data_IF_213303264769
#
_entry.id   IF_213303264769
#
_cell.length_a   1.000
_cell.length_b   1.000
_cell.length_c   1.000
_cell.angle_alpha   90.00
_cell.angle_beta   90.00
_cell.angle_gamma   90.00
#
_symmetry.space_group_name_H-M   'P 1'
#
loop_
_entity.id
_entity.type
_entity.pdbx_description
1 polymer ?
#
# COMPACT_ATOMS: atom_id res chain seq x y z
N UNK A 1 75.07 -27.87 -8.50
CA UNK A 1 73.84 -27.43 -8.37
C UNK A 1 73.57 -26.69 -8.26
N UNK A 2 72.96 -25.38 -8.61
CA UNK A 2 72.87 -24.16 -8.06
C UNK A 2 71.41 -24.08 -6.98
N UNK A 3 72.43 -23.79 -5.81
CA UNK A 3 70.89 -23.52 -4.52
C UNK A 3 70.94 -22.60 -5.01
N UNK A 4 69.50 -22.37 -5.32
CA UNK A 4 68.51 -20.89 -5.04
C UNK A 4 67.12 -20.81 -4.31
N UNK A 5 68.07 -20.15 -3.09
CA UNK A 5 67.49 -19.88 -1.82
C UNK A 5 65.87 -19.14 -1.91
N UNK A 6 65.69 -18.89 -2.65
CA UNK A 6 64.75 -17.65 -3.11
C UNK A 6 63.29 -18.57 -3.57
N UNK A 7 63.62 -19.53 -4.49
CA UNK A 7 62.46 -20.41 -5.17
C UNK A 7 61.80 -20.79 -3.95
N UNK A 8 61.95 -21.70 -3.15
CA UNK A 8 61.68 -22.33 -1.82
C UNK A 8 60.96 -21.50 -1.03
N UNK A 9 61.40 -20.05 -0.97
CA UNK A 9 60.61 -19.22 -0.10
C UNK A 9 59.19 -18.92 -0.95
N UNK A 10 59.54 -18.42 -2.02
CA UNK A 10 58.05 -17.84 -2.56
C UNK A 10 57.25 -19.14 -3.08
N UNK A 11 57.67 -20.35 -3.25
CA UNK A 11 57.09 -21.57 -3.56
C UNK A 11 56.21 -21.79 -1.99
N UNK A 12 57.10 -21.94 -1.31
CA UNK A 12 56.47 -22.04 0.38
C UNK A 12 55.46 -20.72 1.00
N UNK A 13 55.33 -19.36 0.13
CA UNK A 13 54.49 -18.20 0.46
C UNK A 13 53.09 -18.98 -0.21
N UNK A 14 53.58 -19.24 -1.31
CA UNK A 14 52.52 -19.22 -2.40
C UNK A 14 51.33 -20.20 -2.10
N UNK A 15 52.20 -21.37 -1.46
CA UNK A 15 51.74 -22.62 -1.44
C UNK A 15 50.64 -22.58 0.13
N UNK A 16 51.07 -21.65 1.16
CA UNK A 16 50.61 -21.10 1.99
C UNK A 16 49.24 -20.71 1.81
N UNK A 17 49.20 -19.92 1.17
CA UNK A 17 48.20 -18.65 0.74
C UNK A 17 47.19 -19.59 -0.14
N UNK A 18 47.54 -20.36 -0.83
CA UNK A 18 46.44 -21.45 -1.62
C UNK A 18 45.72 -22.22 -1.05
N UNK A 19 46.53 -23.12 -0.03
CA UNK A 19 46.09 -23.48 1.32
C UNK A 19 45.31 -22.75 2.63
N UNK A 20 45.23 -21.68 2.63
CA UNK A 20 44.37 -20.98 3.58
C UNK A 20 43.36 -20.47 2.91
N UNK A 21 43.50 -20.10 0.95
CA UNK A 21 42.32 -19.96 0.68
C UNK A 21 41.61 -21.18 0.12
N UNK A 22 41.63 -22.31 -0.11
CA UNK A 22 41.08 -23.55 0.35
C UNK A 22 40.51 -24.04 1.32
N UNK A 23 41.02 -23.48 2.34
CA UNK A 23 40.51 -23.73 3.69
C UNK A 23 39.32 -22.16 3.82
N UNK A 24 39.66 -21.27 3.24
CA UNK A 24 38.46 -20.42 3.71
C UNK A 24 36.92 -20.90 2.50
N UNK A 25 37.02 -21.50 1.72
CA UNK A 25 36.15 -21.80 0.18
C UNK A 25 34.90 -22.64 1.50
N UNK A 26 35.34 -23.58 2.05
CA UNK A 26 34.80 -24.57 2.84
C UNK A 26 33.73 -24.28 3.90
N UNK A 27 33.67 -22.96 4.54
CA UNK A 27 32.44 -22.94 5.00
C UNK A 27 31.19 -22.56 3.97
N UNK A 28 30.27 -23.52 4.48
CA UNK A 28 29.06 -23.82 3.97
C UNK A 28 28.22 -22.19 4.15
N UNK A 29 27.68 -21.98 3.29
CA UNK A 29 26.73 -20.65 3.77
C UNK A 29 25.79 -20.96 4.87
N UNK A 30 25.88 -20.10 6.15
CA UNK A 30 25.17 -20.21 7.19
C UNK A 30 23.16 -20.43 6.17
N UNK A 31 22.68 -21.63 6.56
CA UNK A 31 21.02 -21.53 6.08
C UNK A 31 20.62 -19.98 6.09
N UNK A 32 20.02 -19.08 5.36
CA UNK A 32 19.07 -17.81 5.85
C UNK A 32 17.94 -18.29 6.38
N UNK A 33 17.69 -18.08 7.49
CA UNK A 33 16.95 -18.35 8.29
C UNK A 33 15.72 -17.09 7.56
N UNK A 34 14.80 -17.33 6.78
CA UNK A 34 13.87 -16.42 6.94
C UNK A 34 13.13 -16.21 7.79
N UNK A 35 13.60 -15.51 8.84
CA UNK A 35 12.40 -14.65 9.67
C UNK A 35 11.16 -14.32 9.24
N UNK A 36 10.36 -15.07 8.73
CA UNK A 36 8.80 -14.41 8.33
C UNK A 36 8.51 -14.07 9.63
N UNK A 37 9.03 -12.80 9.78
CA UNK A 37 8.14 -11.55 10.59
C UNK A 37 6.93 -11.39 10.17
N UNK A 38 5.94 -12.64 10.80
CA UNK A 38 4.59 -12.37 10.62
C UNK A 38 4.26 -11.00 11.37
N UNK A 39 3.86 -10.10 11.07
CA UNK A 39 4.04 -8.91 11.34
C UNK A 39 2.31 -9.08 12.27
N UNK A 40 2.55 -8.65 13.25
CA UNK A 40 1.70 -9.27 14.98
C UNK A 40 0.35 -8.46 14.60
N UNK A 41 0.07 -7.58 13.49
CA UNK A 41 -1.10 -7.52 13.16
C UNK A 41 -1.57 -8.07 12.11
N UNK A 42 -3.28 -8.32 12.48
CA UNK A 42 -4.14 -8.95 11.22
C UNK A 42 -4.56 -7.89 10.52
N UNK A 43 -3.35 -6.90 9.95
CA UNK A 43 -3.29 -6.03 8.62
C UNK A 43 -3.92 -6.79 7.23
N UNK A 44 -3.69 -7.69 7.00
CA UNK A 44 -4.07 -8.92 6.00
C UNK A 44 -5.77 -8.48 5.67
N UNK A 45 -6.32 -7.87 6.70
CA UNK A 45 -7.82 -7.66 6.53
C UNK A 45 -7.96 -6.70 6.22
N UNK A 46 -7.52 -5.25 6.35
CA UNK A 46 -7.26 -4.10 6.42
C UNK A 46 -6.90 -3.74 4.99
N UNK A 47 -5.97 -4.78 4.31
CA UNK A 47 -5.41 -4.75 3.15
C UNK A 47 -6.60 -5.06 2.25
N UNK A 48 -7.42 -6.85 2.34
CA UNK A 48 -8.11 -6.74 1.65
C UNK A 48 -9.02 -5.77 1.92
N UNK A 49 -9.45 -5.19 2.85
CA UNK A 49 -11.04 -3.86 2.45
C UNK A 49 -10.47 -2.81 1.44
N UNK A 50 -9.47 -2.44 1.58
CA UNK A 50 -8.75 -1.73 0.41
C UNK A 50 -8.69 -2.05 -0.54
N UNK A 51 -8.20 -3.54 -1.31
CA UNK A 51 -8.55 -4.21 -2.21
C UNK A 51 -9.53 -3.91 -2.91
N UNK A 52 -11.02 -4.42 -1.97
CA UNK A 52 -12.39 -4.85 -2.13
C UNK A 52 -13.04 -2.70 -2.43
N UNK A 53 -12.41 -1.88 -1.68
CA UNK A 53 -13.16 -0.29 -2.09
C UNK A 53 -11.98 -0.09 -3.03
N UNK A 54 -10.72 -0.36 -3.40
CA UNK A 54 -10.18 -0.09 -5.08
C UNK A 54 -10.67 -0.20 -6.16
N UNK A 55 -11.12 -1.22 -6.14
CA UNK A 55 -11.92 -1.97 -6.97
C UNK A 55 -13.32 -1.62 -6.82
N UNK A 56 -14.02 -1.64 -6.20
CA UNK A 56 -15.61 -0.61 -6.37
C UNK A 56 -15.25 0.74 -6.96
N UNK A 57 -14.13 1.85 -6.31
CA UNK A 57 -13.86 3.11 -6.84
C UNK A 57 -13.62 3.03 -8.34
N UNK A 58 -12.79 2.11 -8.93
CA UNK A 58 -12.84 1.83 -10.67
C UNK A 58 -13.73 1.35 -10.89
N UNK A 59 -14.79 0.77 -10.21
CA UNK A 59 -16.11 0.19 -11.11
C UNK A 59 -16.81 1.31 -11.10
N UNK A 60 -16.93 2.35 -10.13
CA UNK A 60 -17.80 3.17 -10.19
C UNK A 60 -16.86 4.83 -11.28
N UNK A 61 -15.06 4.74 -11.38
CA UNK A 61 -14.78 5.68 -12.73
C UNK A 61 -15.35 5.29 -13.66
N UNK A 62 -15.45 4.05 -14.19
CA UNK A 62 -15.88 3.32 -15.36
C UNK A 62 -17.07 4.03 -15.52
N UNK A 63 -18.66 3.49 -14.79
CA UNK A 63 -19.38 4.23 -14.79
C UNK A 63 -19.72 5.24 -14.90
N UNK A 64 -19.22 6.06 -14.55
CA UNK A 64 -18.94 7.80 -14.24
C UNK A 64 -18.48 8.51 -15.50
N UNK A 65 -18.13 7.58 -16.26
CA UNK A 65 -17.52 8.24 -17.20
C UNK A 65 -18.51 7.70 -18.95
N UNK A 66 -19.10 6.39 -18.81
CA UNK A 66 -19.65 5.67 -19.31
C UNK A 66 -21.32 6.02 -19.38
N UNK A 67 -21.75 5.61 -18.04
CA UNK A 67 -23.70 5.81 -17.69
C UNK A 67 -24.50 6.93 -17.55
N UNK A 68 -23.43 8.08 -18.21
CA UNK A 68 -24.74 9.02 -17.90
C UNK A 68 -24.60 9.91 -19.09
N UNK A 69 -26.13 9.79 -19.11
CA UNK A 69 -26.70 11.39 -20.91
C UNK A 69 -25.95 12.58 -20.29
N UNK A 70 -25.78 12.91 -21.56
CA UNK A 70 -25.75 14.27 -22.02
C UNK A 70 -26.31 15.29 -21.14
N UNK A 71 -27.60 14.87 -21.00
CA UNK A 71 -28.44 16.13 -20.15
C UNK A 71 -28.39 16.01 -18.34
N UNK A 72 -27.78 14.99 -18.17
CA UNK A 72 -27.18 14.68 -16.88
C UNK A 72 -25.57 14.95 -16.26
N UNK A 73 -25.06 16.30 -16.75
CA UNK A 73 -23.28 16.86 -16.66
C UNK A 73 -23.67 17.10 -15.34
N UNK A 74 -24.24 17.36 -14.53
CA UNK A 74 -24.20 18.29 -13.10
C UNK A 74 -24.19 16.57 -12.12
N UNK A 75 -24.92 15.68 -12.44
CA UNK A 75 -24.81 14.50 -11.94
C UNK A 75 -23.64 14.02 -12.47
N UNK A 76 -23.26 13.86 -13.32
CA UNK A 76 -22.05 12.83 -13.68
C UNK A 76 -21.02 13.44 -12.96
N UNK A 77 -20.70 14.89 -13.40
CA UNK A 77 -19.41 15.38 -12.27
C UNK A 77 -19.47 15.20 -10.68
N UNK A 78 -20.84 15.47 -10.42
CA UNK A 78 -20.58 14.68 -8.54
C UNK A 78 -20.77 13.48 -8.83
N UNK A 79 -20.50 12.40 -9.53
CA UNK A 79 -20.58 10.86 -9.36
C UNK A 79 -18.94 10.78 -9.76
N UNK A 80 -18.13 11.29 -10.52
CA UNK A 80 -16.96 11.49 -10.93
C UNK A 80 -16.37 12.25 -9.84
N UNK A 81 -16.57 12.85 -9.27
CA UNK A 81 -16.09 13.39 -7.92
C UNK A 81 -15.94 12.64 -6.73
N UNK A 82 -17.49 11.39 -6.71
CA UNK A 82 -17.53 10.66 -5.32
C UNK A 82 -16.49 9.31 -6.07
N UNK A 83 -16.11 8.94 -7.11
CA UNK A 83 -15.81 7.94 -7.37
C UNK A 83 -14.13 8.56 -7.54
N UNK A 84 -13.12 10.02 -7.62
CA UNK A 84 -12.09 9.89 -7.88
C UNK A 84 -11.74 9.91 -6.09
N UNK A 85 -12.53 10.59 -5.38
CA UNK A 85 -12.74 10.51 -3.80
C UNK A 85 -12.19 8.99 -3.32
N UNK A 86 -13.29 8.23 -3.86
CA UNK A 86 -13.32 7.31 -3.71
C UNK A 86 -12.21 6.61 -3.65
N UNK A 87 -11.13 6.15 -5.18
CA UNK A 87 -9.95 5.83 -5.19
C UNK A 87 -8.99 6.24 -4.33
N UNK A 88 -8.56 7.71 -4.16
CA UNK A 88 -8.17 8.43 -3.61
C UNK A 88 -7.84 7.64 -1.96
N UNK A 89 -9.04 7.56 -1.40
CA UNK A 89 -9.31 7.44 -0.07
C UNK A 89 -9.23 5.44 0.18
N UNK A 90 -9.17 5.11 -0.95
CA UNK A 90 -9.31 3.24 -0.85
C UNK A 90 -7.30 3.30 -1.04
N UNK A 91 -6.91 3.97 -1.82
CA UNK A 91 -4.89 4.20 -2.04
C UNK A 91 -4.57 4.79 -0.23
N UNK A 92 -4.78 5.46 0.06
CA UNK A 92 -4.93 5.76 1.52
C UNK A 92 -4.75 5.22 2.62
N UNK A 93 -6.37 4.25 2.40
CA UNK A 93 -6.52 3.02 3.00
C UNK A 93 -5.91 1.57 2.89
N UNK A 94 -5.08 1.59 1.92
CA UNK A 94 -3.98 0.59 2.14
C UNK A 94 -2.88 1.00 2.79
N UNK A 95 -2.46 2.24 2.90
CA UNK A 95 -1.43 2.96 3.77
C UNK A 95 -2.05 2.70 5.46
N UNK A 96 -3.04 2.84 5.50
CA UNK A 96 -3.17 2.67 7.00
C UNK A 96 -2.99 1.01 7.78
N UNK A 97 -3.07 0.48 6.75
CA UNK A 97 -2.22 -0.96 7.47
C UNK A 97 -0.75 -0.21 8.27
N UNK A 98 -0.20 0.78 7.80
CA UNK A 98 1.34 1.14 8.57
C UNK A 98 1.25 1.79 9.58
N UNK A 99 -0.15 2.35 9.66
CA UNK A 99 -0.49 3.21 11.08
C UNK A 99 -0.04 3.09 12.12
N UNK A 100 0.55 3.96 13.42
CA UNK A 100 0.28 3.94 14.59
C UNK A 100 -0.65 2.92 14.98
N UNK A 101 -2.24 3.38 14.67
CA UNK A 101 -3.14 2.97 15.13
C UNK A 101 -3.98 2.62 14.13
N UNK A 102 -3.90 0.81 13.60
CA UNK A 102 -4.26 0.59 11.97
C UNK A 102 -5.88 0.35 12.23
N UNK A 103 -6.37 0.31 12.79
CA UNK A 103 -7.60 -0.09 13.13
C UNK A 103 -9.08 1.68 13.35
N UNK A 104 -8.12 2.56 14.18
CA UNK A 104 -8.57 3.45 14.16
C UNK A 104 -8.64 4.50 12.42
N UNK A 105 -7.28 4.19 12.27
CA UNK A 105 -6.98 4.71 10.66
C UNK A 105 -8.22 4.50 9.79
N UNK A 106 -8.31 3.00 9.75
CA UNK A 106 -8.94 2.54 8.46
C UNK A 106 -10.82 2.41 8.79
N UNK A 107 -11.09 2.61 10.01
CA UNK A 107 -12.03 2.86 10.67
C UNK A 107 -13.18 4.89 10.43
N UNK A 108 -11.72 5.62 10.54
CA UNK A 108 -12.20 6.82 9.59
C UNK A 108 -12.00 6.87 8.59
N UNK A 109 -11.14 6.60 7.87
CA UNK A 109 -11.50 6.12 6.06
C UNK A 109 -13.05 5.97 5.97
N UNK A 110 -12.86 4.37 6.43
CA UNK A 110 -14.07 3.66 5.85
C UNK A 110 -15.43 4.26 5.76
N UNK A 111 -15.59 5.02 7.02
CA UNK A 111 -16.45 6.05 7.42
C UNK A 111 -17.37 6.82 7.06
N UNK A 112 -15.42 7.70 6.91
CA UNK A 112 -15.48 8.82 5.53
C UNK A 112 -15.98 8.51 4.68
N UNK A 113 -15.61 8.16 3.68
CA UNK A 113 -15.67 7.37 2.60
C UNK A 113 -17.01 6.96 2.33
N UNK A 114 -17.06 6.42 3.08
CA UNK A 114 -19.22 5.95 3.02
C UNK A 114 -20.05 7.27 3.35
N UNK A 115 -19.79 8.13 3.84
CA UNK A 115 -20.15 9.08 3.94
C UNK A 115 -20.52 10.28 3.06
N UNK A 116 -19.25 10.58 2.67
CA UNK A 116 -18.94 11.37 1.57
C UNK A 116 -19.09 10.90 0.00
N UNK A 117 -18.47 9.43 -0.61
CA UNK A 117 -18.62 9.01 -1.78
C UNK A 117 -20.09 8.77 -1.76
N UNK A 118 -20.45 7.88 -1.09
CA UNK A 118 -22.01 7.37 -0.38
C UNK A 118 -22.90 8.16 -0.66
N UNK A 119 -22.42 9.61 -0.06
CA UNK A 119 -23.52 10.79 -0.40
C UNK A 119 -23.58 11.03 -2.06
N UNK A 120 -22.39 11.07 -3.12
CA UNK A 120 -22.12 11.31 -3.90
C UNK A 120 -22.64 10.76 -4.96
N UNK A 121 -22.39 9.54 -4.92
CA UNK A 121 -23.35 8.24 -5.44
C UNK A 121 -25.04 8.82 -5.60
N UNK A 122 -25.50 8.72 -4.23
CA UNK A 122 -27.01 8.66 -4.06
C UNK A 122 -27.34 9.51 -4.55
N UNK A 123 -26.54 10.93 -4.35
CA UNK A 123 -27.34 12.16 -5.59
C UNK A 123 -27.23 12.27 -6.64
N UNK A 124 -26.31 11.85 -7.52
CA UNK A 124 -25.95 11.36 -8.56
C UNK A 124 -26.75 10.35 -9.20
N UNK A 125 -27.09 9.76 -8.57
CA UNK A 125 -28.14 8.19 -8.99
C UNK A 125 -29.60 8.90 -8.91
N UNK A 126 -29.78 9.41 -7.74
CA UNK A 126 -31.59 9.76 -7.60
C UNK A 126 -32.10 11.43 -7.96
N UNK A 127 -31.17 12.60 -7.88
CA UNK A 127 -30.82 13.50 -8.05
C UNK A 127 -31.57 14.18 -6.63
N UNK A 128 -31.64 13.47 -5.62
CA UNK A 128 -32.02 14.17 -4.27
C UNK A 128 -30.92 14.73 -3.30
N UNK A 129 -30.59 16.20 -3.88
CA UNK A 129 -29.68 17.03 -3.01
C UNK A 129 -30.01 17.00 -1.19
N UNK A 130 -31.09 16.38 -0.78
CA UNK A 130 -30.71 16.39 0.26
C UNK A 130 -29.81 15.93 1.19
N UNK A 131 -29.36 14.52 0.55
CA UNK A 131 -28.12 13.81 1.27
C UNK A 131 -26.87 14.50 1.26
N UNK A 132 -26.48 15.56 0.29
CA UNK A 132 -25.73 16.07 0.03
C UNK A 132 -25.17 16.93 0.99
N UNK A 133 -25.63 16.91 2.36
CA UNK A 133 -25.50 17.51 3.50
C UNK A 133 -24.81 16.58 4.80
N UNK A 134 -24.84 15.31 4.22
CA UNK A 134 -23.98 14.18 4.83
C UNK A 134 -22.70 14.34 4.66
N UNK A 135 -22.17 14.89 3.24
CA UNK A 135 -20.58 14.82 2.31
C UNK A 135 -20.09 15.46 3.02
N UNK A 136 -20.30 17.25 3.61
CA UNK A 136 -19.14 17.55 4.42
C UNK A 136 -18.66 16.72 5.65
N UNK A 137 -19.61 16.24 6.64
CA UNK A 137 -19.03 15.71 8.00
C UNK A 137 -18.36 14.28 6.99
N UNK A 138 -18.48 13.18 6.08
CA UNK A 138 -18.15 12.68 5.64
C UNK A 138 -16.50 13.43 5.67
N UNK A 139 -16.21 14.60 4.40
CA UNK A 139 -15.24 15.23 4.15
C UNK A 139 -14.43 15.97 5.28
N UNK A 140 -15.00 15.71 6.70
CA UNK A 140 -14.20 16.50 8.12
C UNK A 140 -13.49 15.21 8.25
N UNK A 141 -14.22 13.95 8.73
CA UNK A 141 -13.77 12.91 8.87
C UNK A 141 -12.45 11.56 7.99
N UNK A 142 -13.01 12.01 6.73
CA UNK A 142 -12.09 12.01 5.99
C UNK A 142 -10.40 12.88 6.07
N UNK A 143 -10.15 13.99 6.57
CA UNK A 143 -9.20 14.86 7.09
C UNK A 143 -8.86 14.56 8.34
N UNK A 144 -9.47 14.07 9.19
CA UNK A 144 -9.16 13.73 10.37
C UNK A 144 -8.59 11.92 10.66
N UNK A 145 -8.97 11.46 9.32
CA UNK A 145 -8.49 9.99 8.78
C UNK A 145 -6.93 10.12 8.32
N UNK A 146 -7.13 11.22 7.52
CA UNK A 146 -5.19 11.37 6.92
C UNK A 146 -4.60 11.94 8.09
N UNK A 147 -5.13 12.99 8.91
CA UNK A 147 -4.26 13.37 10.63
C UNK A 147 -4.30 11.90 11.06
N UNK A 148 -5.11 11.25 11.45
CA UNK A 148 -4.50 10.10 12.11
C UNK A 148 -3.34 8.97 11.56
N UNK A 149 -3.34 9.20 9.93
CA UNK A 149 -2.37 8.51 9.42
C UNK A 149 -0.81 9.10 9.71
N UNK A 150 -0.78 10.34 9.88
CA UNK A 150 0.03 11.19 9.82
C UNK A 150 0.84 11.12 11.29
N UNK A 151 0.02 10.19 12.82
CA UNK A 151 0.43 10.58 13.99
C UNK A 151 0.39 9.11 14.48
#
# INVERSE_FOLDING_TARGET
>A
MVYVPYVNEVLGATVGTVKYLLSSEKSKPKPVEIVEIRSPFNCGMLIRLAGLSGALAVLCGAYGSHGFSTDREKEKRIFQTGAYYHLIHSVALLGAAHASRPYLTASLFLSGMTMFCGSCYCVALTGDDRISKIAPVGGITLVIAWLSLAL
#
